data_IF_917351189545
#
_entry.id   IF_917351189545
#
_cell.length_a   1.000
_cell.length_b   1.000
_cell.length_c   1.000
_cell.angle_alpha   90.00
_cell.angle_beta   90.00
_cell.angle_gamma   90.00
#
_symmetry.space_group_name_H-M   'P 1'
#
loop_
_entity.id
_entity.type
_entity.pdbx_description
1 polymer ?
#
# COMPACT_ATOMS: atom_id res chain seq x y z
N UNK A 1 -7.81 -11.99 -12.25
CA UNK A 1 -7.55 -11.38 -10.96
C UNK A 1 -9.23 -10.48 -10.24
N UNK A 2 -9.15 -10.78 -9.32
CA UNK A 2 -10.55 -10.68 -8.46
C UNK A 2 -10.31 -9.31 -7.94
N UNK A 3 -10.22 -8.35 -8.23
CA UNK A 3 -10.19 -6.81 -7.61
C UNK A 3 -11.17 -6.93 -6.67
N UNK A 4 -11.06 -6.58 -5.44
CA UNK A 4 -11.33 -6.12 -4.23
C UNK A 4 -12.41 -6.86 -3.58
N UNK A 5 -12.80 -8.38 -4.34
CA UNK A 5 -12.91 -9.33 -3.29
C UNK A 5 -11.43 -10.14 -2.81
N UNK A 6 -10.65 -9.80 -2.78
CA UNK A 6 -9.19 -10.36 -2.35
C UNK A 6 -8.39 -11.02 -3.75
N UNK A 7 -7.09 -10.85 -3.98
CA UNK A 7 -6.36 -11.40 -5.07
C UNK A 7 -5.83 -12.41 -4.56
N UNK A 8 -6.42 -13.61 -5.57
CA UNK A 8 -5.78 -14.68 -5.52
C UNK A 8 -4.50 -15.17 -6.18
N UNK A 9 -3.20 -14.62 -5.25
CA UNK A 9 -1.99 -14.88 -5.73
C UNK A 9 -1.68 -16.42 -6.22
N UNK A 10 -2.46 -17.80 -6.06
CA UNK A 10 -2.26 -19.05 -5.96
C UNK A 10 -4.16 -19.80 -5.27
N UNK A 11 -4.24 -20.68 -5.84
CA UNK A 11 -5.41 -21.56 -5.22
C UNK A 11 -5.02 -21.58 -3.63
N UNK A 12 -3.85 -21.49 -2.91
CA UNK A 12 -3.72 -21.50 -1.84
C UNK A 12 -3.82 -20.44 -1.09
N UNK A 13 -3.97 -19.26 -1.61
CA UNK A 13 -4.34 -18.17 -0.74
C UNK A 13 -5.67 -17.85 -1.10
N UNK A 14 -6.77 -17.55 -0.24
CA UNK A 14 -8.12 -17.86 0.10
C UNK A 14 -7.93 -15.82 0.01
N UNK A 15 -9.59 -15.30 -0.47
CA UNK A 15 -9.16 -14.21 -1.11
C UNK A 15 -9.77 -13.67 0.27
N UNK A 16 -9.39 -12.51 0.76
CA UNK A 16 -10.11 -11.45 2.03
C UNK A 16 -11.65 -11.63 1.75
N UNK A 17 -12.30 -11.41 0.38
CA UNK A 17 -13.93 -11.86 0.68
C UNK A 17 -14.03 -12.82 1.29
N UNK A 18 -13.75 -13.97 0.68
CA UNK A 18 -13.77 -14.93 1.63
C UNK A 18 -13.87 -15.67 2.28
N UNK A 19 -13.38 -14.83 3.25
CA UNK A 19 -12.86 -14.39 4.74
C UNK A 19 -14.09 -13.84 5.41
N UNK A 20 -14.83 -12.53 4.69
CA UNK A 20 -15.40 -11.31 5.03
C UNK A 20 -16.64 -11.93 5.48
N UNK A 21 -17.45 -12.28 6.50
CA UNK A 21 -18.82 -12.76 5.95
C UNK A 21 -19.51 -11.81 5.94
N UNK A 22 -20.79 -11.54 4.71
CA UNK A 22 -21.66 -10.55 4.31
C UNK A 22 -22.12 -9.33 5.87
N UNK A 23 -22.38 -10.32 7.13
CA UNK A 23 -22.60 -9.39 8.10
C UNK A 23 -21.52 -8.46 8.88
N UNK A 24 -20.49 -8.74 7.99
CA UNK A 24 -19.52 -7.94 8.45
C UNK A 24 -18.88 -6.79 7.54
N UNK A 25 -19.67 -6.79 6.57
CA UNK A 25 -19.97 -5.83 4.92
C UNK A 25 -20.82 -4.57 5.33
N UNK A 26 -20.27 -3.50 5.15
CA UNK A 26 -21.25 -2.27 5.38
C UNK A 26 -21.29 -1.83 3.96
N UNK A 27 -20.50 -1.91 3.14
CA UNK A 27 -20.53 -1.25 1.66
C UNK A 27 -19.57 -2.03 1.07
N UNK A 28 -20.03 -2.37 -0.18
CA UNK A 28 -19.34 -2.76 -1.52
C UNK A 28 -19.66 -2.19 -2.36
N UNK A 29 -18.45 -2.28 -3.64
CA UNK A 29 -19.15 -1.67 -4.91
C UNK A 29 -18.18 -3.76 -6.17
N UNK A 30 -18.05 -2.30 -7.15
CA UNK A 30 -17.72 -3.48 -7.77
C UNK A 30 -16.20 -3.87 -7.96
N UNK A 31 -15.20 -3.50 -7.29
CA UNK A 31 -14.31 -3.14 -6.97
C UNK A 31 -14.08 -4.21 -5.75
N UNK A 32 -14.71 -4.20 -4.79
CA UNK A 32 -15.01 -4.79 -3.43
C UNK A 32 -15.54 -3.94 -2.30
N UNK A 33 -15.42 -4.57 -1.30
CA UNK A 33 -15.36 -4.01 0.05
C UNK A 33 -14.75 -2.77 0.15
N UNK A 34 -15.23 -1.61 1.51
CA UNK A 34 -15.01 -1.06 1.52
C UNK A 34 -13.78 -0.95 2.57
N UNK A 35 -12.86 0.24 2.45
CA UNK A 35 -11.18 0.33 3.16
C UNK A 35 -11.75 0.08 4.57
N UNK A 36 -12.63 0.37 4.93
CA UNK A 36 -13.02 0.38 6.61
C UNK A 36 -13.18 -1.07 6.87
N UNK A 37 -13.99 -2.01 6.03
CA UNK A 37 -14.49 -3.60 6.47
C UNK A 37 -13.16 -4.20 6.02
N UNK A 38 -12.10 -3.90 5.08
CA UNK A 38 -10.73 -4.68 4.85
C UNK A 38 -10.01 -4.46 6.24
N UNK A 39 -9.97 -2.80 6.73
CA UNK A 39 -9.14 -2.78 7.69
C UNK A 39 -9.67 -3.46 8.96
N UNK A 40 -10.79 -3.77 9.49
CA UNK A 40 -11.72 -4.13 10.47
C UNK A 40 -11.32 -5.78 10.68
N UNK A 41 -11.30 -6.52 9.10
CA UNK A 41 -10.85 -7.72 9.11
C UNK A 41 -9.56 -7.68 9.50
N UNK A 42 -8.90 -7.26 9.06
CA UNK A 42 -7.41 -7.10 9.31
C UNK A 42 -6.81 -7.06 11.02
N UNK A 43 -7.37 -6.45 11.45
CA UNK A 43 -7.63 -6.30 12.95
C UNK A 43 -8.03 -7.47 13.46
N UNK A 44 -9.03 -8.04 12.95
CA UNK A 44 -9.41 -9.45 13.48
C UNK A 44 -8.91 -10.76 13.36
N UNK A 45 -7.83 -10.48 11.78
CA UNK A 45 -7.07 -11.59 11.97
C UNK A 45 -5.80 -11.64 13.16
N UNK A 46 -5.08 -9.96 12.60
CA UNK A 46 -4.16 -9.87 13.86
C UNK A 46 -4.24 -10.13 15.10
N UNK A 47 -5.68 -10.07 15.56
CA UNK A 47 -5.90 -10.49 17.28
C UNK A 47 -5.65 -11.70 17.14
N UNK A 48 -6.30 -12.83 16.43
CA UNK A 48 -6.01 -14.16 16.30
C UNK A 48 -4.78 -14.72 15.79
N UNK A 49 -3.71 -13.98 15.26
CA UNK A 49 -2.42 -14.64 15.04
C UNK A 49 -1.42 -14.53 16.06
N UNK A 50 -2.49 -13.17 16.70
CA UNK A 50 -0.99 -12.66 18.03
C UNK A 50 -1.23 -13.83 19.37
N UNK A 51 -2.47 -13.79 19.35
CA UNK A 51 -2.94 -14.94 20.23
C UNK A 51 -2.47 -16.61 20.29
N UNK A 52 -2.06 -16.80 18.75
CA UNK A 52 -1.56 -17.85 18.51
C UNK A 52 0.03 -17.93 19.07
N UNK A 53 0.39 -16.52 19.20
CA UNK A 53 1.81 -16.71 19.88
C UNK A 53 2.88 -16.70 18.45
N UNK A 54 2.73 -16.55 17.58
CA UNK A 54 3.15 -16.30 16.34
C UNK A 54 3.60 -14.75 15.41
N UNK A 55 4.91 -14.90 14.85
CA UNK A 55 5.14 -13.71 14.16
C UNK A 55 3.76 -13.88 12.35
N UNK A 56 3.24 -12.70 12.58
CA UNK A 56 2.69 -12.17 11.76
C UNK A 56 2.37 -11.30 10.58
N UNK A 57 2.58 -11.62 9.04
CA UNK A 57 2.57 -10.83 7.79
C UNK A 57 1.10 -10.67 7.13
N UNK A 58 0.52 -9.62 7.14
CA UNK A 58 -0.54 -9.04 6.59
C UNK A 58 -0.76 -8.17 5.05
N UNK A 59 -0.98 -8.58 4.63
CA UNK A 59 -1.05 -8.15 3.17
C UNK A 59 -2.31 -7.37 3.02
N UNK A 60 -2.37 -6.15 3.04
CA UNK A 60 -3.88 -5.75 2.79
C UNK A 60 -4.01 -4.60 1.49
N UNK A 61 -4.76 -5.02 0.37
CA UNK A 61 -5.10 -4.18 -0.51
C UNK A 61 -6.64 -3.08 -0.50
N UNK A 62 -6.50 -2.12 -0.63
CA UNK A 62 -7.32 -1.22 -0.39
C UNK A 62 -7.97 -0.88 -2.24
N UNK A 63 -9.84 -1.08 -1.98
CA UNK A 63 -10.07 -0.74 -2.94
C UNK A 63 -10.83 0.71 -3.27
N UNK A 64 -11.63 1.24 -1.82
CA UNK A 64 -12.04 2.58 -2.43
C UNK A 64 -11.70 3.86 -3.07
N UNK A 65 -10.30 3.73 -2.90
CA UNK A 65 -9.45 4.70 -4.28
C UNK A 65 -9.41 4.69 -5.63
N UNK A 66 -10.78 3.75 -5.89
CA UNK A 66 -10.69 3.00 -7.48
C UNK A 66 -11.60 3.41 -8.13
N UNK A 67 -12.30 3.88 -9.18
CA UNK A 67 -13.67 4.51 -9.90
C UNK A 67 -14.59 3.12 -9.72
N UNK A 68 -15.65 3.51 -9.44
CA UNK A 68 -16.46 5.18 -9.49
C UNK A 68 -15.77 6.10 -8.47
N UNK A 69 -15.19 5.75 -7.47
CA UNK A 69 -15.21 6.45 -5.93
C UNK A 69 -16.26 6.63 -5.31
N UNK A 70 -16.73 5.60 -4.87
CA UNK A 70 -17.57 5.15 -4.07
C UNK A 70 -16.68 4.45 -2.62
N UNK A 71 -18.16 4.99 -1.50
CA UNK A 71 -17.67 4.55 -0.21
C UNK A 71 -18.62 4.96 0.69
N UNK A 72 -19.06 4.37 1.96
CA UNK A 72 -19.85 4.57 2.63
C UNK A 72 -20.26 5.95 2.64
N UNK A 73 -21.42 6.42 2.87
CA UNK A 73 -21.97 8.19 2.61
C UNK A 73 -22.20 8.49 4.15
N UNK A 74 -21.30 9.56 4.47
CA UNK A 74 -21.59 9.98 5.89
C UNK A 74 -20.40 9.94 6.61
N UNK A 75 -19.53 9.11 5.91
CA UNK A 75 -18.21 9.49 6.17
C UNK A 75 -16.82 10.47 6.62
N UNK A 76 -17.24 11.32 5.46
CA UNK A 76 -16.44 12.39 5.22
C UNK A 76 -17.46 13.50 5.16
N UNK A 77 -16.77 14.81 4.58
CA UNK A 77 -17.76 16.12 3.86
C UNK A 77 -17.65 15.88 2.23
N UNK A 78 -17.17 15.38 1.80
CA UNK A 78 -17.07 15.00 0.32
C UNK A 78 -18.09 13.94 0.10
N UNK A 79 -19.33 13.90 -0.91
CA UNK A 79 -20.26 12.17 -1.18
C UNK A 79 -19.63 11.97 -2.14
N UNK A 80 -19.73 10.61 -1.68
CA UNK A 80 -19.69 9.24 -2.30
C UNK A 80 -19.95 9.42 -4.14
N UNK A 81 -18.85 8.75 -4.51
CA UNK A 81 -19.02 8.87 -6.35
C UNK A 81 -18.98 10.43 -7.06
N UNK A 82 -18.24 10.81 -6.27
CA UNK A 82 -18.08 12.55 -6.78
C UNK A 82 -16.76 12.69 -7.71
N UNK A 83 -15.84 12.60 -6.91
CA UNK A 83 -15.08 12.67 -7.17
C UNK A 83 -13.31 11.63 -6.36
N UNK A 84 -12.36 11.71 -7.06
CA UNK A 84 -10.96 11.29 -6.73
C UNK A 84 -10.69 11.35 -5.12
N UNK A 85 -10.81 13.03 -4.97
CA UNK A 85 -10.03 14.07 -3.69
C UNK A 85 -11.20 12.86 -2.74
N UNK A 86 -12.67 13.20 -3.13
CA UNK A 86 -13.87 12.13 -1.86
C UNK A 86 -12.98 10.93 -1.39
N UNK A 87 -12.58 10.23 -2.52
CA UNK A 87 -12.18 8.65 -2.23
C UNK A 87 -10.91 8.69 -1.70
N UNK A 88 -9.48 9.32 -1.82
CA UNK A 88 -8.61 9.77 -1.21
C UNK A 88 -8.83 9.92 0.67
N UNK A 89 -9.98 10.88 0.32
CA UNK A 89 -10.02 11.66 1.51
C UNK A 89 -10.58 10.73 2.49
N UNK A 90 -11.46 9.43 1.96
CA UNK A 90 -12.06 8.28 2.57
C UNK A 90 -10.77 7.37 3.12
N UNK A 91 -10.46 6.82 1.78
CA UNK A 91 -9.17 5.95 2.61
C UNK A 91 -8.43 6.52 3.70
N UNK A 92 -8.02 8.07 3.39
CA UNK A 92 -7.09 8.67 5.07
C UNK A 92 -7.90 8.24 6.10
N UNK A 93 -9.68 9.13 5.97
CA UNK A 93 -10.40 8.72 7.06
C UNK A 93 -10.00 6.62 7.54
N UNK A 94 -10.43 6.04 6.77
CA UNK A 94 -10.08 4.49 6.90
C UNK A 94 -9.01 4.28 7.92
N UNK A 95 -7.85 4.80 6.98
CA UNK A 95 -6.35 4.68 8.08
C UNK A 95 -6.25 5.24 9.30
N UNK A 96 -7.22 6.39 9.79
CA UNK A 96 -7.08 7.02 11.05
C UNK A 96 -8.06 5.86 11.82
N UNK A 97 -8.94 5.36 11.43
CA UNK A 97 -10.01 4.03 12.24
C UNK A 97 -8.85 3.20 12.41
N UNK A 98 -8.36 2.65 11.57
CA UNK A 98 -7.60 1.67 11.40
C UNK A 98 -6.40 1.78 12.70
N UNK A 99 -5.38 3.07 12.65
CA UNK A 99 -4.56 3.55 13.59
C UNK A 99 -5.13 3.63 14.88
N UNK A 100 -6.63 4.44 15.29
CA UNK A 100 -7.15 4.20 16.44
C UNK A 100 -7.61 3.17 17.14
N UNK A 101 -8.09 2.00 16.36
CA UNK A 101 -8.04 0.91 16.58
C UNK A 101 -6.99 -0.27 17.08
N UNK A 102 -5.93 0.11 16.24
CA UNK A 102 -4.70 -0.39 16.51
C UNK A 102 -4.23 0.14 17.94
N UNK A 103 -4.11 1.24 18.04
CA UNK A 103 -3.50 1.64 19.10
C UNK A 103 -3.48 0.93 20.17
N UNK A 104 -4.97 0.28 20.22
CA UNK A 104 -5.71 -0.26 21.70
C UNK A 104 -5.73 -1.80 21.57
N UNK A 105 -4.20 -2.47 20.54
CA UNK A 105 -4.37 -3.90 20.82
C UNK A 105 -3.13 -3.66 21.13
N UNK A 106 -2.61 -5.28 22.13
CA UNK A 106 -1.64 -5.90 22.46
C UNK A 106 -0.26 -5.49 21.75
N UNK A 107 -0.53 -6.43 20.33
CA UNK A 107 0.23 -6.44 19.20
C UNK A 107 0.67 -5.14 18.58
N UNK A 108 -0.09 -4.29 18.89
CA UNK A 108 0.49 -3.29 18.22
C UNK A 108 2.10 -2.37 18.06
N UNK A 109 2.65 -2.68 19.75
CA UNK A 109 3.90 -2.00 19.85
C UNK A 109 4.60 -2.67 19.24
N UNK A 110 4.69 -4.31 19.01
CA UNK A 110 5.56 -5.13 18.14
C UNK A 110 5.24 -4.82 16.63
N UNK A 111 4.62 -4.08 15.99
CA UNK A 111 4.13 -4.27 14.57
C UNK A 111 4.17 -2.68 13.88
N UNK A 112 5.15 -3.00 12.80
CA UNK A 112 5.47 -1.97 11.44
C UNK A 112 4.28 -1.83 10.68
N UNK A 113 3.74 -0.52 10.27
CA UNK A 113 2.89 -0.72 9.26
C UNK A 113 3.59 0.04 7.60
N UNK A 114 3.32 -0.74 6.94
CA UNK A 114 3.68 -0.23 5.52
C UNK A 114 2.67 -0.23 4.58
N UNK A 115 2.51 1.72 4.65
CA UNK A 115 1.35 1.89 3.68
C UNK A 115 2.12 2.42 2.48
N UNK A 116 1.89 1.70 0.97
CA UNK A 116 2.41 2.23 -0.17
C UNK A 116 1.23 1.97 -1.14
N UNK A 117 1.05 3.07 -1.97
CA UNK A 117 -0.17 3.43 -3.18
C UNK A 117 0.89 2.17 -4.20
N UNK A 118 -0.50 1.43 -4.38
CA UNK A 118 0.52 -0.03 -5.75
C UNK A 118 0.86 0.64 -6.96
N UNK A 119 0.04 1.92 -7.49
CA UNK A 119 0.82 2.61 -8.83
C UNK A 119 0.21 3.82 -8.71
N UNK A 120 0.50 4.72 -9.62
CA UNK A 120 0.28 6.46 -9.61
C UNK A 120 -1.36 6.20 -10.26
N UNK A 121 -1.91 7.46 -9.83
CA UNK A 121 -3.63 7.92 -10.15
C UNK A 121 -3.52 7.91 -11.43
N UNK A 122 -2.32 8.31 -12.61
CA UNK A 122 -2.61 8.16 -13.96
C UNK A 122 -1.37 8.51 -14.47
N UNK A 123 -0.80 7.30 -15.72
CA UNK A 123 0.15 7.61 -16.12
C UNK A 123 0.05 8.56 -17.47
N UNK A 124 -1.45 8.64 -17.89
CA UNK A 124 -1.11 9.95 -19.04
C UNK A 124 -0.76 11.08 -18.83
N UNK A 125 0.11 11.75 -19.81
CA UNK A 125 0.57 13.08 -19.29
C UNK A 125 0.95 14.00 -20.87
N UNK A 126 1.93 15.01 -21.24
CA UNK A 126 2.02 15.83 -22.22
C UNK A 126 3.31 14.83 -23.10
N UNK A 127 3.81 14.24 -22.02
CA UNK A 127 5.00 13.81 -22.52
C UNK A 127 4.53 11.88 -22.71
N UNK A 128 5.32 11.71 -23.35
CA UNK A 128 5.79 10.29 -23.46
C UNK A 128 5.70 9.46 -22.26
N UNK A 129 6.30 9.49 -21.51
CA UNK A 129 6.50 9.31 -19.76
C UNK A 129 6.52 10.89 -19.29
N UNK A 130 5.33 11.01 -18.47
CA UNK A 130 5.46 11.87 -17.71
C UNK A 130 5.74 11.92 -16.30
N UNK A 131 7.06 12.15 -15.95
CA UNK A 131 7.81 11.47 -14.89
C UNK A 131 7.05 11.92 -13.88
N UNK A 132 6.13 13.37 -13.41
CA UNK A 132 5.58 13.79 -12.48
C UNK A 132 4.55 12.59 -11.67
N UNK A 133 3.85 12.21 -12.83
CA UNK A 133 2.90 11.39 -12.47
C UNK A 133 3.19 10.06 -11.89
N UNK A 134 4.15 9.49 -11.83
CA UNK A 134 4.77 8.26 -11.62
C UNK A 134 4.99 8.60 -9.76
N UNK A 135 5.18 9.71 -9.27
CA UNK A 135 5.59 9.91 -7.91
C UNK A 135 4.28 9.15 -7.09
N UNK A 136 4.57 8.17 -6.55
CA UNK A 136 3.90 7.56 -5.35
C UNK A 136 4.11 7.74 -3.61
N UNK A 137 3.48 8.12 -3.07
CA UNK A 137 3.42 8.07 -1.54
C UNK A 137 4.09 6.37 -0.71
N UNK A 138 4.79 6.51 -0.07
CA UNK A 138 5.35 4.99 0.83
C UNK A 138 5.38 5.78 2.11
N UNK A 139 4.64 5.39 3.16
CA UNK A 139 4.72 5.33 4.96
C UNK A 139 5.87 4.16 5.94
N UNK A 140 6.89 4.12 6.66
CA UNK A 140 6.57 3.11 7.07
C UNK A 140 6.52 3.99 8.59
N UNK A 141 5.79 3.57 9.35
CA UNK A 141 4.79 3.73 10.55
C UNK A 141 5.44 2.47 11.52
N UNK A 142 5.63 3.64 12.81
CA UNK A 142 5.76 2.61 14.19
C UNK A 142 7.14 1.88 14.19
N UNK A 143 7.62 2.43 13.77
CA UNK A 143 9.07 1.74 13.83
C UNK A 143 9.55 1.50 15.18
N UNK A 144 10.78 0.31 15.89
CA UNK A 144 10.81 0.54 16.76
C UNK A 144 11.40 1.69 17.37
N UNK A 145 12.44 2.11 16.77
CA UNK A 145 13.36 3.29 16.84
C UNK A 145 12.40 4.50 16.00
N UNK A 146 12.59 5.49 17.28
CA UNK A 146 11.70 7.18 16.33
C UNK A 146 12.86 7.39 15.38
N UNK A 147 12.44 7.44 13.75
CA UNK A 147 13.08 7.78 12.88
C UNK A 147 11.86 8.52 12.32
N UNK A 148 11.87 9.92 12.75
CA UNK A 148 11.21 11.00 11.86
C UNK A 148 11.87 11.62 10.69
N UNK A 149 11.88 10.87 9.93
CA UNK A 149 13.37 11.00 8.50
C UNK A 149 11.89 11.24 7.53
N UNK A 150 12.67 12.43 6.40
CA UNK A 150 11.83 11.97 5.36
C UNK A 150 12.92 11.40 4.28
N UNK A 151 12.80 10.72 3.49
CA UNK A 151 13.87 10.27 2.49
C UNK A 151 13.39 10.42 1.19
N UNK A 152 14.52 11.46 1.05
CA UNK A 152 14.13 12.05 -0.27
C UNK A 152 14.99 11.54 -1.62
N UNK A 153 15.75 10.81 -1.31
CA UNK A 153 16.45 9.50 -2.54
C UNK A 153 15.46 9.44 -3.58
N UNK A 154 15.75 9.78 -5.08
CA UNK A 154 14.80 8.76 -5.77
C UNK A 154 14.75 7.59 -5.47
N UNK A 155 14.08 6.81 -5.44
CA UNK A 155 14.18 5.48 -5.77
C UNK A 155 13.05 5.01 -6.52
N UNK A 156 12.86 3.34 -6.67
CA UNK A 156 11.40 2.62 -7.17
C UNK A 156 10.58 1.91 -5.63
N UNK A 157 9.63 1.60 -5.91
CA UNK A 157 8.93 0.87 -5.31
C UNK A 157 9.37 -0.22 -5.31
N UNK A 158 10.44 -1.41 -5.62
CA UNK A 158 11.03 -2.49 -5.28
C UNK A 158 12.27 -2.43 -4.56
N UNK A 159 12.15 -0.70 -4.14
CA UNK A 159 13.47 -0.79 -2.95
C UNK A 159 13.06 -0.70 -2.21
N UNK A 160 11.47 -1.00 -1.30
CA UNK A 160 10.93 -0.99 -0.33
C UNK A 160 11.39 -2.12 0.58
N UNK A 161 10.80 -3.27 -0.01
CA UNK A 161 11.54 -4.55 0.82
C UNK A 161 12.61 -4.67 1.52
N UNK A 162 14.04 -4.59 0.30
CA UNK A 162 14.94 -4.10 0.85
C UNK A 162 15.56 -3.75 2.05
N UNK A 163 15.06 -1.66 1.83
CA UNK A 163 14.99 -1.11 2.84
C UNK A 163 14.41 -0.93 4.27
N UNK A 164 13.18 -1.90 3.91
CA UNK A 164 12.62 -2.26 5.48
C UNK A 164 13.44 -3.54 5.69
N UNK A 165 13.71 -4.87 5.20
CA UNK A 165 14.74 -5.52 5.89
C UNK A 165 16.01 -4.99 6.47
N UNK A 166 16.74 -4.42 5.89
CA UNK A 166 17.39 -3.66 6.35
C UNK A 166 17.20 -2.71 7.84
N UNK A 167 16.34 -2.08 7.52
CA UNK A 167 15.60 -1.65 8.87
C UNK A 167 15.50 -2.20 9.91
N UNK A 168 15.17 -3.40 10.28
CA UNK A 168 14.82 -4.60 10.74
C UNK A 168 16.20 -5.26 11.31
N UNK A 169 17.31 -4.76 10.51
CA UNK A 169 18.60 -5.86 10.85
C UNK A 169 18.21 -6.95 10.06
N UNK A 170 17.80 -7.39 9.19
CA UNK A 170 17.39 -8.86 8.96
C UNK A 170 19.03 -9.45 7.75
N UNK A 171 19.03 -10.33 8.17
CA UNK A 171 19.93 -10.89 6.99
C UNK A 171 19.13 -11.81 6.25
N UNK A 172 19.40 -11.82 5.01
CA UNK A 172 18.76 -12.48 3.84
C UNK A 172 19.38 -12.83 2.98
N UNK A 173 19.08 -13.85 1.58
CA UNK A 173 19.68 -13.41 0.38
C UNK A 173 18.49 -13.83 -0.24
N UNK A 174 18.64 -12.97 -1.51
CA UNK A 174 17.70 -12.99 -2.23
C UNK A 174 17.97 -12.55 -4.11
N UNK A 175 17.17 -13.17 -4.63
CA UNK A 175 17.00 -12.42 -6.39
C UNK A 175 16.63 -11.06 -6.27
N UNK A 176 16.30 -10.17 -5.42
CA UNK A 176 15.63 -8.82 -5.58
C UNK A 176 16.32 -7.84 -6.20
N UNK A 177 15.81 -7.20 -7.64
CA UNK A 177 16.16 -6.26 -8.11
C UNK A 177 16.54 -4.92 -7.33
N UNK A 178 15.64 -4.76 -6.35
CA UNK A 178 15.47 -3.67 -5.54
C UNK A 178 16.60 -3.69 -4.57
N UNK A 179 17.05 -2.67 -4.05
CA UNK A 179 18.44 -1.95 -2.72
C UNK A 179 17.78 -1.17 -2.25
N UNK A 180 18.56 -1.43 -0.88
CA UNK A 180 18.25 -0.57 0.39
C UNK A 180 19.04 0.83 0.52
N UNK A 181 17.74 1.21 0.10
CA UNK A 181 18.10 3.16 -0.19
C UNK A 181 18.25 3.56 0.87
N UNK A 182 18.91 2.99 2.16
CA UNK A 182 19.31 3.89 3.04
C UNK A 182 20.83 3.56 2.90
N UNK A 183 21.68 2.61 2.32
CA UNK A 183 22.89 2.25 2.17
C UNK A 183 23.35 3.47 1.31
N UNK A 184 24.59 3.64 2.00
CA UNK A 184 25.54 4.63 1.35
C UNK A 184 26.15 4.57 0.15
N UNK A 185 26.13 3.46 -0.41
CA UNK A 185 26.30 3.21 -2.14
C UNK A 185 25.08 2.96 -2.59
N UNK A 186 24.01 3.26 -2.73
CA UNK A 186 22.81 3.13 -3.20
C UNK A 186 22.47 4.26 -4.17
N UNK A 187 22.71 3.79 -5.17
CA UNK A 187 22.50 4.55 -6.30
C UNK A 187 20.80 4.75 -6.89
N UNK A 188 20.66 6.81 -6.84
CA UNK A 188 19.66 7.23 -7.05
C UNK A 188 18.94 6.32 -8.16
N UNK A 189 17.98 5.87 -8.80
CA UNK A 189 17.14 5.60 -10.01
C UNK A 189 15.78 5.14 -9.60
N UNK A 190 15.20 5.81 -10.52
CA UNK A 190 13.70 4.96 -10.75
C UNK A 190 13.54 4.12 -11.64
N UNK A 191 12.58 3.31 -11.83
CA UNK A 191 12.14 2.96 -12.97
C UNK A 191 10.36 2.63 -13.26
N UNK A 192 10.21 3.54 -14.56
CA UNK A 192 8.83 3.93 -15.12
C UNK A 192 8.30 2.52 -15.67
N UNK A 193 7.17 2.43 -16.37
CA UNK A 193 6.50 1.94 -17.10
C UNK A 193 4.90 2.14 -17.62
N UNK A 194 4.94 2.25 -18.66
CA UNK A 194 3.36 1.91 -19.27
C UNK A 194 3.38 0.69 -20.42
N UNK A 195 1.96 0.49 -20.59
CA UNK A 195 1.55 -0.77 -21.06
C UNK A 195 2.40 -0.90 -22.09
N UNK A 196 3.14 -0.04 -22.76
CA UNK A 196 3.97 -0.10 -24.67
C UNK A 196 5.76 -0.09 -24.04
N UNK A 197 5.62 1.05 -22.77
CA UNK A 197 7.19 1.55 -22.55
C UNK A 197 7.85 1.52 -21.29
N UNK A 198 9.08 0.67 -21.13
CA UNK A 198 9.92 0.77 -20.02
C UNK A 198 10.33 2.31 -20.05
N UNK A 199 10.91 2.84 -18.75
CA UNK A 199 11.92 3.51 -18.87
C UNK A 199 12.36 3.67 -17.11
N UNK A 200 13.54 3.82 -17.43
CA UNK A 200 15.13 4.15 -16.17
C UNK A 200 15.21 5.69 -15.85
N UNK A 201 14.85 6.48 -15.22
CA UNK A 201 15.30 7.82 -14.18
C UNK A 201 16.32 7.72 -13.75
N UNK A 202 17.39 8.25 -14.09
CA UNK A 202 18.70 8.29 -13.32
C UNK A 202 19.47 9.68 -13.73
N UNK A 203 20.32 10.99 -13.03
CA UNK A 203 20.44 11.35 -12.54
C UNK A 203 20.00 12.68 -13.63
N UNK A 204 18.61 12.89 -13.20
CA UNK A 204 17.60 14.05 -13.51
C UNK A 204 17.14 13.79 -15.33
N UNK A 205 17.86 12.90 -15.77
CA UNK A 205 17.86 12.44 -17.46
C UNK A 205 16.59 10.88 -17.85
N UNK A 206 15.66 10.83 -18.15
CA UNK A 206 14.82 10.06 -18.52
C UNK A 206 15.25 8.84 -19.81
N UNK A 207 15.54 7.55 -19.96
CA UNK A 207 16.06 7.28 -20.97
C UNK A 207 14.67 5.88 -21.29
N UNK A 208 13.98 6.06 -22.24
CA UNK A 208 12.78 5.45 -22.88
C UNK A 208 13.06 4.27 -23.46
N UNK A 209 12.72 3.00 -23.35
CA UNK A 209 12.97 1.41 -24.35
C UNK A 209 11.55 1.53 -24.78
N UNK A 210 11.60 2.07 -26.29
CA UNK A 210 10.12 1.61 -27.25
C UNK A 210 10.12 0.53 -27.88
#
# INVERSE_FOLDING_TARGET
>A
YDRGRGSVLSDKIKTVRNNIPDKEVTFENAWGICDEDIFNKMITVADKQYKDGKPFFNFVMTTSNHRPFTYPSGKIDIPSGTSREGAVKYTDYALKQLFDKARTKPWYKNTVFIIIADHCASSAGKDEIDVANYHIPAFIVNMPEKHNQKIQKQCSQIDLWPTVFSLFNWHYESDFFGKDVLASDFEQRAFLGTYRKLALMKKEKVMILS
#
